data_IF_500244482737
#
_entry.id   IF_500244482737
#
_cell.length_a   1.000
_cell.length_b   1.000
_cell.length_c   1.000
_cell.angle_alpha   90.00
_cell.angle_beta   90.00
_cell.angle_gamma   90.00
#
_symmetry.space_group_name_H-M   'P 1'
#
loop_
_entity.id
_entity.type
_entity.pdbx_description
1 polymer ?
#
# COMPACT_ATOMS: atom_id res chain seq x y z
N UNK A 1 -20.39 -6.70 4.84
CA UNK A 1 -19.25 -6.75 4.17
C UNK A 1 -18.52 -7.77 4.64
N UNK A 2 -17.74 -8.76 4.67
CA UNK A 2 -17.21 -9.93 5.09
C UNK A 2 -15.96 -9.27 6.08
N UNK A 3 -15.68 -9.64 7.34
CA UNK A 3 -14.03 -9.09 7.70
C UNK A 3 -12.93 -9.59 7.13
N UNK A 4 -12.00 -8.65 6.56
CA UNK A 4 -11.06 -8.59 5.44
C UNK A 4 -10.30 -9.83 5.57
N UNK A 5 -10.23 -10.90 6.78
CA UNK A 5 -9.52 -12.09 6.77
C UNK A 5 -10.31 -13.20 6.02
N UNK A 6 -11.53 -13.03 6.20
CA UNK A 6 -12.68 -13.83 5.74
C UNK A 6 -12.34 -13.39 3.88
N UNK A 7 -12.33 -12.42 3.85
CA UNK A 7 -11.87 -12.01 2.09
C UNK A 7 -10.49 -12.31 1.22
N UNK A 8 -9.94 -12.77 2.30
CA UNK A 8 -8.69 -13.61 1.69
C UNK A 8 -8.94 -14.65 1.64
N UNK A 9 -9.27 -15.32 3.08
CA UNK A 9 -9.22 -16.79 2.76
C UNK A 9 -10.35 -17.64 0.97
N UNK A 10 -11.42 -16.04 1.38
CA UNK A 10 -12.18 -16.61 -0.30
C UNK A 10 -11.35 -15.92 -1.70
N UNK A 11 -10.75 -15.54 -1.46
CA UNK A 11 -10.02 -14.98 -2.78
C UNK A 11 -8.55 -16.09 -3.05
N UNK A 12 -8.36 -16.73 -1.46
CA UNK A 12 -7.32 -17.86 -1.66
C UNK A 12 -7.96 -19.18 -2.37
N UNK A 13 -9.28 -19.45 -1.85
CA UNK A 13 -9.60 -20.66 -2.42
C UNK A 13 -10.13 -20.41 -3.64
N UNK A 14 -10.93 -19.29 -3.96
CA UNK A 14 -11.02 -18.89 -5.88
C UNK A 14 -9.70 -19.09 -6.65
N UNK A 15 -8.96 -18.28 -5.93
CA UNK A 15 -7.13 -19.21 -6.78
C UNK A 15 -6.78 -19.82 -6.50
N UNK A 16 -7.16 -21.12 -6.03
CA UNK A 16 -6.66 -22.15 -5.68
C UNK A 16 -7.57 -23.03 -6.82
N UNK A 17 -8.53 -23.13 -6.46
CA UNK A 17 -9.86 -23.61 -7.70
C UNK A 17 -9.59 -23.26 -8.67
N UNK A 18 -9.10 -22.31 -9.05
CA UNK A 18 -8.54 -21.56 -10.87
C UNK A 18 -7.73 -22.55 -11.01
N UNK A 19 -6.61 -22.19 -10.12
CA UNK A 19 -4.69 -22.45 -10.64
C UNK A 19 -5.19 -24.27 -11.23
N UNK A 20 -5.88 -24.85 -9.70
CA UNK A 20 -5.94 -26.56 -10.32
C UNK A 20 -6.34 -26.82 -11.26
N UNK A 21 -7.12 -25.96 -12.03
CA UNK A 21 -7.82 -25.98 -13.63
C UNK A 21 -7.36 -25.88 -14.50
N UNK A 22 -5.88 -25.97 -14.04
CA UNK A 22 -4.77 -25.24 -15.15
C UNK A 22 -3.82 -26.88 -15.55
N UNK A 23 -4.02 -26.36 -16.87
CA UNK A 23 -3.22 -28.23 -17.55
C UNK A 23 -1.76 -28.52 -16.54
N UNK A 24 -1.10 -27.15 -16.79
CA UNK A 24 -0.01 -26.99 -16.24
C UNK A 24 0.71 -26.17 -15.71
N UNK A 25 0.18 -25.61 -14.17
CA UNK A 25 0.22 -24.38 -13.51
C UNK A 25 1.68 -24.26 -13.24
N UNK A 26 2.80 -23.37 -13.33
CA UNK A 26 3.61 -22.67 -13.62
C UNK A 26 3.83 -22.01 -12.46
N UNK A 27 4.76 -22.23 -11.23
CA UNK A 27 5.23 -20.96 -10.32
C UNK A 27 4.66 -19.27 -10.93
N UNK A 28 5.38 -19.43 -12.06
CA UNK A 28 5.30 -17.56 -12.86
C UNK A 28 3.53 -17.31 -13.19
N UNK A 29 2.86 -18.43 -13.43
CA UNK A 29 1.72 -18.23 -14.25
C UNK A 29 0.45 -18.12 -12.48
N UNK A 30 0.91 -18.88 -11.37
CA UNK A 30 0.50 -19.20 -10.26
C UNK A 30 0.35 -17.60 -9.36
N UNK A 31 1.55 -17.34 -9.32
CA UNK A 31 1.58 -15.64 -9.02
C UNK A 31 1.26 -14.58 -9.86
N UNK A 32 1.24 -15.04 -11.00
CA UNK A 32 0.17 -13.72 -12.06
C UNK A 32 -1.28 -14.18 -10.96
N UNK A 33 -1.69 -15.44 -11.53
CA UNK A 33 -3.10 -15.36 -10.85
C UNK A 33 -3.66 -15.13 -10.03
N UNK A 34 -2.46 -14.96 -8.68
CA UNK A 34 -2.87 -14.77 -7.59
C UNK A 34 -3.04 -13.07 -7.27
N UNK A 35 -1.96 -12.31 -8.12
CA UNK A 35 -2.40 -10.82 -8.29
C UNK A 35 -3.65 -10.58 -8.98
N UNK A 36 -4.38 -11.22 -10.21
CA UNK A 36 -5.18 -10.78 -10.60
C UNK A 36 -6.73 -11.21 -9.74
N UNK A 37 -6.45 -12.19 -9.17
CA UNK A 37 -7.84 -12.61 -8.24
C UNK A 37 -7.80 -11.61 -6.91
N UNK A 38 -6.70 -11.10 -6.52
CA UNK A 38 -5.99 -10.42 -5.11
C UNK A 38 -6.89 -8.78 -5.79
N UNK A 39 -6.41 -8.42 -6.72
CA UNK A 39 -7.05 -6.73 -7.46
C UNK A 39 -8.44 -7.15 -7.43
N UNK A 40 -8.91 -8.36 -8.17
CA UNK A 40 -10.58 -8.36 -7.82
C UNK A 40 -10.82 -8.44 -6.48
N UNK A 41 -10.89 -8.58 -5.74
CA UNK A 41 -10.81 -8.94 -3.98
C UNK A 41 -11.07 -7.24 -3.34
N UNK A 42 -10.13 -7.01 -3.86
CA UNK A 42 -9.17 -5.22 -3.39
C UNK A 42 -8.45 -5.82 -2.48
N UNK A 43 -7.30 -6.79 -2.55
CA UNK A 43 -6.82 -6.91 -1.32
C UNK A 43 -5.14 -6.88 -2.03
N UNK A 44 -4.68 -6.67 -0.71
CA UNK A 44 -2.64 -6.26 -0.36
C UNK A 44 -2.29 -8.35 0.13
N UNK A 45 -1.29 -8.36 -0.64
CA UNK A 45 -0.59 -9.48 -0.47
C UNK A 45 -0.28 -9.21 1.48
N UNK A 46 0.06 -10.11 2.30
CA UNK A 46 0.05 -9.66 3.70
C UNK A 46 1.06 -9.11 4.48
N UNK A 47 2.39 -8.90 3.38
CA UNK A 47 3.43 -7.84 3.11
C UNK A 47 2.11 -6.52 3.16
N UNK A 48 1.25 -6.10 3.04
CA UNK A 48 0.38 -4.88 3.35
C UNK A 48 0.79 -4.17 1.68
N UNK A 49 1.42 -4.89 0.92
CA UNK A 49 2.05 -3.69 -0.33
C UNK A 49 1.79 -5.21 -2.05
N UNK A 50 1.20 -5.00 -3.20
CA UNK A 50 1.51 -5.71 -3.70
C UNK A 50 2.94 -5.18 -4.89
N UNK A 51 3.89 -6.22 -4.49
CA UNK A 51 4.56 -6.21 -5.37
C UNK A 51 5.19 -8.18 -5.68
N UNK A 52 6.07 -7.79 -6.65
CA UNK A 52 6.17 -8.78 -7.58
C UNK A 52 6.90 -10.26 -6.63
N UNK A 53 7.71 -9.61 -5.47
CA UNK A 53 8.53 -10.69 -4.22
C UNK A 53 7.05 -10.90 -2.87
N UNK A 54 6.44 -9.49 -2.77
CA UNK A 54 4.90 -9.82 -1.91
C UNK A 54 4.13 -11.05 -2.61
N UNK A 55 4.05 -11.16 -3.70
CA UNK A 55 2.91 -12.58 -4.34
C UNK A 55 3.40 -13.66 -3.96
N UNK A 56 5.27 -13.93 -4.17
CA UNK A 56 6.09 -14.75 -4.01
C UNK A 56 5.92 -15.66 -2.24
N UNK A 57 6.01 -14.65 -1.67
CA UNK A 57 5.46 -15.06 -0.40
C UNK A 57 4.01 -15.17 0.04
N UNK A 58 2.92 -14.37 -0.80
CA UNK A 58 1.70 -14.89 -0.32
C UNK A 58 1.07 -16.49 -1.00
N UNK A 59 2.10 -16.80 -2.08
CA UNK A 59 1.87 -18.18 -2.51
C UNK A 59 2.27 -19.35 -1.15
N UNK A 60 3.05 -18.82 -0.37
CA UNK A 60 3.36 -19.79 0.79
C UNK A 60 1.84 -20.04 1.79
N UNK A 61 1.01 -18.79 1.70
CA UNK A 61 -0.22 -18.74 2.61
C UNK A 61 -1.14 -19.53 1.61
N UNK A 62 -1.03 -19.21 0.18
CA UNK A 62 -2.14 -20.20 -0.07
C UNK A 62 -1.83 -21.61 -0.08
N UNK A 63 -0.36 -22.05 -0.10
CA UNK A 63 -0.28 -23.73 0.05
C UNK A 63 -0.33 -23.80 1.98
N UNK A 64 0.13 -22.98 2.12
CA UNK A 64 -0.43 -23.53 3.76
C UNK A 64 -2.18 -23.64 4.30
N UNK A 65 -2.85 -22.59 3.55
CA UNK A 65 -4.15 -22.80 3.56
C UNK A 65 -5.04 -23.92 2.84
N UNK A 66 -4.35 -24.45 1.48
CA UNK A 66 -4.44 -25.75 1.02
C UNK A 66 -4.46 -27.29 2.37
N UNK A 67 -3.27 -26.91 2.65
CA UNK A 67 -2.60 -27.86 3.26
C UNK A 67 -3.19 -28.23 4.59
N UNK A 68 -3.03 -27.39 5.00
CA UNK A 68 -3.71 -27.72 6.63
C UNK A 68 -5.35 -27.08 6.48
N UNK A 69 -5.73 -25.97 5.75
CA UNK A 69 -7.06 -25.44 5.94
C UNK A 69 -8.17 -26.58 5.30
N UNK A 70 -7.67 -26.46 4.35
CA UNK A 70 -8.33 -27.78 3.20
C UNK A 70 -8.17 -29.20 3.10
N UNK A 71 -7.06 -29.50 3.42
CA UNK A 71 -6.53 -30.97 3.73
C UNK A 71 -6.45 -31.53 2.23
N UNK A 72 -5.73 -30.67 1.56
CA UNK A 72 -5.54 -31.05 0.20
C UNK A 72 -4.07 -31.88 0.07
N UNK A 73 -4.04 -33.14 -0.43
CA UNK A 73 -2.91 -33.50 -0.60
C UNK A 73 -2.76 -34.18 -2.44
N UNK A 74 -4.03 -34.77 -2.15
CA UNK A 74 -3.53 -35.24 -4.44
C UNK A 74 -3.47 -33.52 -4.95
N UNK A 75 -4.44 -33.19 -4.80
CA UNK A 75 -4.37 -31.89 -5.84
C UNK A 75 -3.32 -30.99 -4.92
N UNK A 76 -2.54 -30.90 -4.28
CA UNK A 76 -1.13 -30.60 -4.37
C UNK A 76 0.38 -31.23 -5.04
N UNK A 77 -0.11 -32.50 -5.10
CA UNK A 77 0.44 -32.97 -6.22
C UNK A 77 0.37 -32.29 -7.92
N UNK A 78 -0.93 -32.41 -8.02
CA UNK A 78 -0.92 -31.63 -9.37
C UNK A 78 -0.73 -30.55 -9.29
N UNK A 79 -0.44 -29.57 -7.87
CA UNK A 79 0.45 -28.30 -8.29
C UNK A 79 1.56 -28.17 -8.38
N UNK A 80 2.66 -29.42 -7.97
CA UNK A 80 3.95 -29.68 -7.73
C UNK A 80 4.38 -28.84 -8.32
N UNK A 81 4.64 -28.33 -9.57
CA UNK A 81 5.40 -27.25 -10.25
C UNK A 81 5.03 -25.64 -9.76
N UNK A 82 3.80 -25.13 -9.68
CA UNK A 82 3.88 -24.23 -8.99
C UNK A 82 4.34 -23.81 -7.53
N UNK A 83 4.10 -25.17 -6.98
CA UNK A 83 4.33 -25.21 -5.01
C UNK A 83 5.49 -25.80 -4.57
N UNK A 84 6.55 -26.06 -5.50
CA UNK A 84 7.72 -27.22 -5.11
C UNK A 84 8.59 -26.91 -4.39
N UNK A 85 8.39 -25.25 -3.89
CA UNK A 85 9.31 -24.79 -2.83
C UNK A 85 8.66 -25.10 -1.42
N UNK A 86 7.19 -24.73 -1.36
CA UNK A 86 6.48 -24.67 -0.26
C UNK A 86 6.36 -26.04 0.33
N UNK A 87 6.52 -27.29 -0.72
CA UNK A 87 6.40 -28.15 -0.44
C UNK A 87 7.70 -28.72 0.36
N UNK A 88 8.76 -28.50 -0.26
CA UNK A 88 10.12 -28.68 0.83
C UNK A 88 10.05 -28.20 2.35
N UNK A 89 9.67 -26.69 2.29
CA UNK A 89 9.52 -25.82 3.09
C UNK A 89 8.67 -27.20 4.18
N UNK A 90 7.26 -27.28 3.50
CA UNK A 90 6.51 -27.93 4.75
C UNK A 90 7.00 -29.23 5.35
N UNK A 91 7.98 -30.50 4.61
CA UNK A 91 8.82 -31.22 5.17
C UNK A 91 9.65 -30.72 5.66
N UNK A 92 10.43 -29.97 5.47
CA UNK A 92 11.65 -29.03 6.35
C UNK A 92 11.50 -28.67 7.59
N UNK A 93 10.16 -28.27 7.80
CA UNK A 93 9.82 -27.52 9.04
C UNK A 93 8.98 -28.59 10.21
N UNK A 94 8.36 -29.55 9.12
CA UNK A 94 7.93 -30.62 10.42
C UNK A 94 8.84 -31.43 10.87
N UNK A 95 10.08 -31.48 9.93
CA UNK A 95 11.24 -31.87 10.90
C UNK A 95 11.99 -31.24 11.73
N UNK A 96 12.07 -30.10 11.63
CA UNK A 96 12.53 -28.80 12.57
C UNK A 96 11.88 -29.06 14.02
N UNK A 97 10.51 -29.25 13.66
CA UNK A 97 9.97 -28.75 15.16
C UNK A 97 9.52 -30.37 15.25
N UNK A 98 9.90 -31.91 14.79
CA UNK A 98 10.48 -32.76 15.28
C UNK A 98 11.93 -32.78 16.03
N UNK A 99 12.21 -31.45 16.16
CA UNK A 99 13.73 -31.30 16.81
C UNK A 99 15.31 -31.62 15.62
N UNK A 100 14.82 -32.00 14.39
CA UNK A 100 15.86 -31.67 13.78
C UNK A 100 17.04 -30.34 13.55
N UNK A 101 18.37 -30.61 13.32
CA UNK A 101 18.81 -28.85 13.04
C UNK A 101 18.09 -28.37 11.86
N UNK A 102 18.38 -27.11 11.46
CA UNK A 102 17.53 -26.42 10.09
C UNK A 102 18.43 -27.25 8.44
N UNK A 103 20.03 -27.48 8.84
CA UNK A 103 20.49 -27.93 7.26
C UNK A 103 20.23 -29.47 8.00
N UNK A 104 19.97 -30.78 8.57
CA UNK A 104 19.53 -31.69 7.91
C UNK A 104 17.94 -31.96 7.86
N UNK A 105 17.10 -30.87 8.31
CA UNK A 105 16.15 -30.46 7.87
C UNK A 105 15.52 -30.31 6.69
N UNK A 106 16.60 -29.45 6.06
CA UNK A 106 16.70 -28.93 4.45
C UNK A 106 17.12 -30.10 3.95
N UNK A 107 17.85 -30.63 4.23
CA UNK A 107 18.81 -31.63 3.88
C UNK A 107 17.50 -33.32 3.43
N UNK A 108 17.34 -33.56 4.12
CA UNK A 108 15.97 -34.77 4.01
C UNK A 108 14.95 -34.59 3.49
N UNK A 109 14.53 -32.80 3.14
CA UNK A 109 13.50 -32.61 2.13
C UNK A 109 14.04 -32.22 0.82
N UNK A 110 15.51 -32.65 0.45
CA UNK A 110 16.36 -32.35 -0.96
C UNK A 110 16.61 -30.59 -1.45
N UNK A 111 16.52 -29.69 -0.01
CA UNK A 111 17.08 -28.41 -0.14
C UNK A 111 18.52 -28.18 0.47
N UNK A 112 19.18 -27.13 0.75
CA UNK A 112 20.25 -26.93 1.32
C UNK A 112 20.42 -25.47 2.25
N UNK A 113 20.87 -25.26 3.25
CA UNK A 113 20.79 -24.26 3.88
C UNK A 113 21.77 -22.82 3.40
N UNK A 114 20.57 -22.22 2.45
CA UNK A 114 20.56 -21.30 1.79
C UNK A 114 20.02 -19.94 2.29
N UNK A 115 20.41 -18.96 1.89
CA UNK A 115 19.64 -17.43 1.76
C UNK A 115 18.53 -17.75 1.12
N UNK A 116 18.09 -18.38 0.28
CA UNK A 116 17.22 -18.39 -0.67
C UNK A 116 16.23 -19.49 0.08
N UNK A 117 16.30 -20.57 0.34
CA UNK A 117 15.98 -21.80 1.38
C UNK A 117 15.26 -21.14 2.76
N UNK A 118 16.42 -20.65 3.55
CA UNK A 118 15.82 -19.72 4.76
C UNK A 118 15.03 -19.08 4.23
N UNK A 119 14.30 -17.93 3.23
CA UNK A 119 13.93 -17.29 3.08
C UNK A 119 12.36 -17.77 3.21
N UNK A 120 12.33 -19.04 1.82
CA UNK A 120 11.40 -19.52 1.50
C UNK A 120 10.40 -20.39 2.48
N UNK A 121 11.61 -20.88 3.61
CA UNK A 121 11.19 -21.43 4.43
C UNK A 121 10.52 -20.90 6.08
N UNK A 122 10.74 -19.24 5.83
CA UNK A 122 10.72 -18.10 6.76
C UNK A 122 9.07 -17.76 6.32
N UNK A 123 9.06 -17.72 5.09
CA UNK A 123 8.11 -17.21 4.43
C UNK A 123 6.59 -18.23 4.81
N UNK A 124 7.11 -19.61 4.39
CA UNK A 124 5.97 -20.96 5.13
C UNK A 124 5.53 -20.44 6.11
N UNK A 125 6.63 -20.71 7.25
CA UNK A 125 6.05 -20.76 8.68
C UNK A 125 5.92 -19.38 8.96
N UNK A 126 6.08 -18.15 8.56
CA UNK A 126 4.69 -17.15 8.85
C UNK A 126 4.01 -17.14 8.24
N UNK A 127 3.28 -17.79 7.15
CA UNK A 127 2.18 -17.85 6.20
C UNK A 127 1.50 -18.76 8.06
N UNK A 128 2.20 -20.09 7.97
CA UNK A 128 0.84 -21.04 9.01
C UNK A 128 0.86 -20.03 10.67
N UNK A 129 2.19 -19.26 10.73
CA UNK A 129 1.46 -18.34 12.04
C UNK A 129 0.37 -17.40 11.78
N UNK A 130 0.62 -16.89 10.54
CA UNK A 130 -0.46 -16.17 10.17
C UNK A 130 -2.28 -16.59 9.98
N UNK A 131 -2.27 -17.60 9.85
CA UNK A 131 -3.62 -18.18 9.27
C UNK A 131 -3.80 -19.22 11.06
N UNK A 132 -2.41 -19.37 11.77
CA UNK A 132 -2.88 -19.64 13.34
C UNK A 132 -2.71 -21.33 13.25
N UNK A 133 -2.25 -21.66 12.47
CA UNK A 133 -1.76 -22.91 12.29
C UNK A 133 -0.10 -23.29 13.25
N UNK A 134 0.48 -22.17 13.36
CA UNK A 134 1.96 -22.43 14.20
C UNK A 134 1.96 -21.34 15.58
N UNK A 135 2.23 -22.00 16.60
CA UNK A 135 2.16 -20.75 18.00
C UNK A 135 3.55 -19.40 17.77
N UNK A 136 3.58 -18.94 18.69
CA UNK A 136 4.46 -17.51 18.82
C UNK A 136 5.52 -18.32 19.04
N UNK A 137 5.63 -19.11 20.14
CA UNK A 137 6.80 -20.23 20.29
C UNK A 137 7.08 -21.11 19.47
N UNK A 138 6.58 -21.91 18.92
CA UNK A 138 7.12 -22.31 17.78
C UNK A 138 8.09 -21.83 16.91
N UNK A 139 7.54 -20.42 16.74
CA UNK A 139 7.80 -19.39 15.19
C UNK A 139 9.40 -18.89 15.88
N UNK A 140 9.50 -18.68 17.27
CA UNK A 140 10.48 -18.20 17.70
C UNK A 140 11.44 -19.11 17.56
N UNK A 141 11.42 -20.18 18.15
CA UNK A 141 12.09 -21.47 18.05
C UNK A 141 12.64 -21.82 16.47
N UNK A 142 12.07 -21.37 15.25
CA UNK A 142 12.50 -21.91 13.99
C UNK A 142 13.66 -20.73 13.89
N UNK A 143 12.98 -19.22 14.12
CA UNK A 143 14.04 -18.34 13.85
C UNK A 143 15.42 -18.67 14.74
N UNK A 144 15.34 -18.88 15.77
CA UNK A 144 16.55 -19.49 16.85
C UNK A 144 17.41 -20.52 16.58
N UNK A 145 16.71 -21.35 15.81
CA UNK A 145 17.53 -22.44 15.37
C UNK A 145 17.91 -21.97 14.14
N UNK A 146 17.68 -21.41 13.14
CA UNK A 146 18.01 -20.91 11.90
C UNK A 146 19.55 -20.11 12.67
N UNK A 147 19.17 -18.77 13.36
CA UNK A 147 20.23 -17.88 13.76
C UNK A 147 21.63 -19.08 14.38
N UNK A 148 21.09 -20.06 15.10
CA UNK A 148 22.28 -21.01 15.64
C UNK A 148 22.82 -21.66 14.59
N UNK A 149 22.35 -21.95 13.34
CA UNK A 149 22.87 -22.80 12.23
C UNK A 149 23.39 -21.32 11.06
N UNK A 150 23.65 -20.28 11.53
CA UNK A 150 23.95 -19.57 10.76
C UNK A 150 23.12 -18.83 9.51
N UNK A 151 22.35 -19.01 9.46
CA UNK A 151 21.42 -18.51 8.81
C UNK A 151 21.75 -16.65 8.92
N UNK A 152 21.26 -16.03 7.39
CA UNK A 152 21.79 -14.29 7.49
C UNK A 152 20.86 -13.55 8.10
N UNK A 153 22.02 -13.10 9.14
CA UNK A 153 21.57 -12.01 10.25
C UNK A 153 19.82 -10.64 10.14
N UNK A 154 20.30 -10.24 8.59
CA UNK A 154 19.72 -9.16 8.05
C UNK A 154 18.52 -9.89 7.55
N UNK A 155 17.86 -11.34 7.09
CA UNK A 155 17.24 -11.46 6.31
C UNK A 155 16.27 -12.35 7.87
N UNK A 156 16.70 -12.69 8.80
CA UNK A 156 15.91 -12.95 10.36
C UNK A 156 15.34 -11.39 10.63
N UNK A 157 16.36 -10.64 10.35
CA UNK A 157 16.05 -9.11 11.01
C UNK A 157 14.77 -8.55 10.42
N UNK A 158 14.62 -8.79 9.12
CA UNK A 158 13.45 -8.45 8.38
C UNK A 158 12.33 -9.17 8.45
N UNK A 159 12.60 -10.56 8.66
CA UNK A 159 11.16 -11.39 9.05
C UNK A 159 10.65 -10.84 10.56
N UNK A 160 11.13 -11.22 11.25
CA UNK A 160 11.18 -10.92 12.29
C UNK A 160 10.19 -9.30 12.62
N UNK A 161 10.92 -8.26 12.06
CA UNK A 161 10.08 -7.07 11.75
C UNK A 161 8.85 -7.28 11.56
N UNK A 162 8.16 -8.41 9.80
CA UNK A 162 7.03 -8.64 9.26
C UNK A 162 6.35 -9.34 10.49
N UNK A 163 6.90 -10.54 11.20
CA UNK A 163 5.81 -10.82 12.20
C UNK A 163 5.70 -9.68 13.06
N UNK A 164 6.16 -9.15 14.07
CA UNK A 164 6.02 -8.26 15.14
C UNK A 164 4.95 -7.45 14.58
N UNK A 165 5.21 -7.01 12.71
CA UNK A 165 4.29 -5.48 12.47
C UNK A 165 2.90 -6.45 12.05
N UNK A 166 2.87 -7.84 12.07
CA UNK A 166 1.63 -8.47 11.85
C UNK A 166 0.84 -8.66 13.47
N UNK A 167 1.44 -8.88 13.98
CA UNK A 167 0.84 -9.16 15.31
C UNK A 167 0.51 -8.01 15.94
N UNK A 168 1.31 -6.49 16.17
CA UNK A 168 0.77 -5.53 16.45
C UNK A 168 -0.29 -4.74 15.85
N UNK A 169 -0.51 -4.88 14.31
CA UNK A 169 -1.50 -4.86 12.94
C UNK A 169 -2.63 -5.37 14.18
N UNK A 170 -2.93 -6.73 14.53
CA UNK A 170 -3.67 -7.63 14.99
C UNK A 170 -4.30 -7.26 16.08
N UNK A 171 -3.24 -6.83 17.38
CA UNK A 171 -3.72 -6.34 18.44
C UNK A 171 -4.34 -5.04 18.09
N UNK A 172 -4.01 -4.18 17.50
CA UNK A 172 -4.67 -2.89 16.93
C UNK A 172 -5.80 -3.21 16.49
N UNK A 173 -6.08 -4.12 15.57
CA UNK A 173 -7.45 -4.26 14.52
C UNK A 173 -8.27 -4.80 15.99
N UNK A 174 -7.78 -5.63 17.21
CA UNK A 174 -8.75 -6.35 17.94
C UNK A 174 -9.15 -5.45 19.14
N UNK A 175 -8.55 -4.01 19.45
CA UNK A 175 -8.53 -3.40 20.34
C UNK A 175 -7.67 -3.21 21.58
N UNK A 176 -6.80 -4.69 21.31
CA UNK A 176 -6.19 -4.55 22.66
C UNK A 176 -4.83 -3.56 23.05
N UNK A 177 -4.25 -2.65 21.77
CA UNK A 177 -4.00 -1.44 22.01
C UNK A 177 -4.71 -0.31 21.82
N UNK A 178 -4.56 0.15 23.26
CA UNK A 178 -5.41 1.73 23.81
C UNK A 178 -4.51 3.22 23.13
N UNK A 179 -3.19 2.67 23.71
CA UNK A 179 -3.13 3.89 23.51
C UNK A 179 -1.23 4.22 22.97
N UNK A 180 -0.54 5.24 22.21
CA UNK A 180 0.65 5.06 22.27
C UNK A 180 1.71 4.02 23.26
N UNK A 181 1.50 4.42 24.47
CA UNK A 181 2.88 4.00 25.29
C UNK A 181 2.62 1.91 25.42
N UNK A 182 0.99 1.81 25.33
CA UNK A 182 1.20 0.16 25.18
C UNK A 182 1.53 -0.01 23.86
N UNK A 183 1.09 0.64 22.64
CA UNK A 183 1.90 0.21 21.68
C UNK A 183 3.15 0.05 21.85
N UNK A 184 4.35 0.94 22.11
CA UNK A 184 5.29 0.68 22.30
C UNK A 184 6.03 -0.28 22.64
N UNK A 185 5.61 -0.74 24.02
CA UNK A 185 5.74 -1.55 25.26
C UNK A 185 5.49 -3.04 24.46
N UNK A 186 4.53 -3.26 23.54
CA UNK A 186 4.07 -4.37 23.14
C UNK A 186 5.02 -4.59 21.76
N UNK A 187 5.54 -3.44 21.12
CA UNK A 187 6.55 -3.76 19.74
C UNK A 187 7.46 -4.33 20.18
N UNK A 188 8.18 -3.77 21.66
CA UNK A 188 9.37 -4.21 21.95
C UNK A 188 9.46 -5.71 22.98
N UNK A 189 8.31 -6.02 23.14
CA UNK A 189 8.28 -7.52 23.92
C UNK A 189 8.10 -8.13 22.26
N UNK A 190 7.74 -8.31 21.83
CA UNK A 190 7.42 -9.18 20.33
C UNK A 190 8.59 -9.07 19.46
N UNK A 191 9.15 -8.07 19.88
CA UNK A 191 10.59 -8.18 19.18
C UNK A 191 11.60 -9.16 19.91
N UNK A 192 11.31 -9.07 21.26
CA UNK A 192 12.22 -9.76 22.26
C UNK A 192 11.78 -11.57 21.80
N UNK A 193 10.34 -11.87 21.97
CA UNK A 193 9.75 -12.87 21.95
C UNK A 193 10.03 -13.64 20.56
N UNK A 194 10.12 -13.16 19.79
CA UNK A 194 10.99 -13.54 18.28
C UNK A 194 12.39 -13.70 18.69
N UNK A 195 12.79 -13.37 18.82
CA UNK A 195 14.57 -13.98 19.62
C UNK A 195 15.37 -12.54 18.82
N UNK A 196 14.56 -11.02 18.91
CA UNK A 196 15.32 -9.86 18.43
C UNK A 196 15.86 -9.56 19.43
N UNK A 197 16.29 -8.06 18.67
CA UNK A 197 15.91 -6.96 20.20
C UNK A 197 15.13 -5.28 19.17
N UNK A 198 16.08 -4.13 19.28
CA UNK A 198 15.32 -3.07 18.97
C UNK A 198 15.59 -2.28 17.74
N UNK A 199 16.32 -3.14 17.06
CA UNK A 199 16.92 -3.24 15.69
C UNK A 199 15.29 -4.23 15.00
N UNK A 200 14.87 -5.22 15.59
CA UNK A 200 13.65 -5.73 14.82
C UNK A 200 12.62 -5.29 15.24
N UNK A 201 12.31 -4.19 15.50
CA UNK A 201 11.28 -3.35 15.80
C UNK A 201 10.89 -2.84 14.36
N UNK A 202 9.58 -2.80 14.19
CA UNK A 202 8.67 -2.46 12.94
C UNK A 202 8.83 -1.17 13.09
N UNK A 203 8.77 0.19 11.82
CA UNK A 203 8.29 1.24 11.83
C UNK A 203 6.66 1.64 12.07
N UNK A 204 6.24 2.19 12.24
CA UNK A 204 4.92 2.83 12.49
C UNK A 204 4.48 2.53 10.98
N UNK A 205 4.88 3.05 9.94
CA UNK A 205 4.38 2.66 9.18
C UNK A 205 4.37 1.71 8.03
N UNK A 206 5.41 0.53 8.57
CA UNK A 206 5.05 -0.65 8.06
C UNK A 206 3.72 -1.36 9.06
N UNK A 207 3.85 -1.03 10.40
CA UNK A 207 2.00 -1.65 11.14
C UNK A 207 1.23 -0.90 10.40
N UNK A 208 1.27 0.07 10.38
CA UNK A 208 0.15 1.09 9.49
C UNK A 208 -0.79 0.69 8.37
N UNK A 209 0.55 0.05 7.52
CA UNK A 209 0.08 -0.58 5.97
C UNK A 209 -0.61 -2.17 6.83
N UNK A 210 0.04 -2.99 7.09
CA UNK A 210 -0.65 -4.02 7.40
C UNK A 210 -1.83 -3.64 8.47
N UNK A 211 -2.25 -3.26 9.36
CA UNK A 211 -3.15 -2.66 9.58
C UNK A 211 -4.43 -2.27 9.31
N UNK A 212 -4.29 -1.47 8.06
CA UNK A 212 -4.75 -1.09 7.40
C UNK A 212 -5.27 -1.95 6.19
N UNK A 213 -4.24 -2.60 5.50
CA UNK A 213 -4.25 -2.99 4.51
C UNK A 213 -4.76 -4.61 4.06
N UNK A 214 -4.55 -5.36 5.22
CA UNK A 214 -4.37 -6.74 5.90
C UNK A 214 -5.55 -6.71 6.75
N UNK A 215 -5.84 -6.14 8.23
CA UNK A 215 -6.59 -6.41 8.86
C UNK A 215 -7.83 -5.50 8.67
N UNK A 216 -7.90 -4.28 7.88
CA UNK A 216 -8.81 -3.73 7.31
C UNK A 216 -9.77 -2.61 8.90
N UNK A 217 -8.42 -2.31 9.35
CA UNK A 217 -8.19 -0.91 10.56
C UNK A 217 -8.71 0.05 9.87
N UNK A 218 -9.50 1.07 10.17
CA UNK A 218 -9.74 1.83 9.68
C UNK A 218 -8.88 2.66 10.07
N UNK A 219 -8.32 4.40 8.78
CA UNK A 219 -6.94 4.90 8.56
C UNK A 219 -7.12 6.01 9.48
N UNK A 220 -8.59 6.16 10.14
CA UNK A 220 -8.28 7.13 11.36
C UNK A 220 -7.78 6.36 12.89
N UNK A 221 -8.18 5.22 13.27
CA UNK A 221 -7.69 4.39 14.27
C UNK A 221 -6.51 3.73 14.12
N UNK A 222 -6.41 3.57 12.73
CA UNK A 222 -4.62 3.25 12.73
C UNK A 222 -4.03 4.53 13.42
N UNK A 223 -4.04 5.64 11.96
CA UNK A 223 -3.56 6.87 12.76
C UNK A 223 -3.22 7.61 14.30
N UNK A 224 -4.73 7.17 14.84
CA UNK A 224 -4.41 7.92 16.47
C UNK A 224 -3.25 6.70 17.10
N UNK A 225 -2.80 5.89 16.90
CA UNK A 225 -1.42 5.18 17.30
C UNK A 225 -0.60 5.62 16.48
N UNK A 226 -0.20 5.06 15.37
CA UNK A 226 0.49 5.16 14.46
C UNK A 226 0.82 6.30 14.05
N UNK A 227 2.10 6.53 13.44
CA UNK A 227 3.28 8.18 13.14
C UNK A 227 3.14 7.69 11.83
N UNK A 228 2.27 8.30 10.52
CA UNK A 228 3.19 7.91 9.07
C UNK A 228 3.21 9.37 8.38
N UNK A 229 4.62 9.21 8.05
CA UNK A 229 4.70 10.41 7.19
C UNK A 229 3.97 11.07 5.72
N UNK A 230 3.89 11.76 4.93
CA UNK A 230 3.44 11.83 3.62
C UNK A 230 4.36 10.82 2.55
N UNK A 231 5.58 11.26 2.82
CA UNK A 231 6.55 10.10 2.00
C UNK A 231 6.26 8.51 2.61
N UNK A 232 6.06 7.85 3.57
CA UNK A 232 5.74 6.60 3.66
C UNK A 232 4.10 6.51 3.37
N UNK A 233 3.38 7.23 3.09
CA UNK A 233 1.87 7.30 2.94
C UNK A 233 1.80 6.32 1.17
N UNK A 234 2.72 7.85 0.35
CA UNK A 234 2.53 8.40 -1.26
C UNK A 234 3.55 6.08 -0.99
N UNK A 235 5.00 6.24 -0.42
CA UNK A 235 5.07 4.74 -0.86
C UNK A 235 4.65 3.68 -0.86
N UNK A 236 3.43 3.60 0.25
CA UNK A 236 2.62 2.38 0.67
C UNK A 236 1.87 2.81 -0.70
N UNK A 237 0.94 3.69 -0.89
CA UNK A 237 -0.27 3.94 -1.93
C UNK A 237 0.75 3.66 -3.65
N UNK A 238 1.82 4.07 -4.10
CA UNK A 238 2.75 2.99 -5.11
C UNK A 238 2.38 2.01 -5.13
N UNK A 239 2.67 1.33 -4.15
CA UNK A 239 2.77 -0.23 -4.26
C UNK A 239 1.37 -0.72 -3.49
N UNK A 240 0.24 -0.22 -3.48
CA UNK A 240 -1.25 -0.34 -3.24
C UNK A 240 -2.40 -0.88 -4.09
N UNK A 241 -2.04 -2.03 -5.44
CA UNK A 241 -3.03 -2.52 -6.31
C UNK A 241 -4.84 -2.02 -5.97
N UNK A 242 -5.31 -2.05 -5.13
CA UNK A 242 -6.32 -2.24 -4.43
C UNK A 242 -6.45 -0.68 -4.87
N UNK A 243 -5.63 -0.22 -4.50
CA UNK A 243 -6.50 1.40 -4.20
C UNK A 243 -6.40 1.67 -5.71
N UNK A 244 -5.20 1.43 -6.50
CA UNK A 244 -5.82 1.72 -7.82
C UNK A 244 -6.64 0.98 -8.68
N UNK A 245 -6.73 0.09 -8.60
CA UNK A 245 -7.57 -0.96 -9.52
C UNK A 245 -8.89 -1.03 -8.51
N UNK A 246 -9.19 -0.77 -7.51
CA UNK A 246 -10.80 -0.42 -7.29
C UNK A 246 -11.06 0.88 -7.52
N UNK A 247 -10.84 1.79 -7.29
CA UNK A 247 -11.00 3.40 -7.18
C UNK A 247 -10.80 3.70 -8.64
N UNK A 248 -9.84 3.73 -10.02
CA UNK A 248 -9.70 4.31 -10.88
C UNK A 248 -10.59 3.21 -11.72
N UNK A 249 -9.74 2.19 -11.96
CA UNK A 249 -10.24 0.84 -12.93
C UNK A 249 -9.74 -0.90 -12.57
N UNK A 250 -11.00 -1.46 -12.50
CA UNK A 250 -11.14 -2.62 -12.48
C UNK A 250 -9.44 -3.47 -13.56
N UNK A 251 -9.81 -5.01 -13.14
CA UNK A 251 -8.64 -5.85 -13.72
C UNK A 251 -9.43 -5.95 -14.90
N UNK A 252 -10.77 -6.53 -14.99
CA UNK A 252 -11.77 -6.52 -16.39
C UNK A 252 -11.83 -5.49 -17.03
N UNK A 253 -12.05 -4.11 -16.25
CA UNK A 253 -12.72 -2.78 -17.44
C UNK A 253 -11.09 -2.62 -17.58
N UNK A 254 -10.11 -2.71 -17.20
CA UNK A 254 -8.84 -2.51 -18.33
C UNK A 254 -8.64 -3.42 -19.06
N UNK A 255 -8.96 -4.61 -18.93
CA UNK A 255 -8.52 -5.35 -19.80
C UNK A 255 -9.79 -5.47 -20.96
N UNK A 256 -11.04 -4.99 -20.73
CA UNK A 256 -11.95 -4.98 -21.60
C UNK A 256 -11.62 -3.70 -22.68
N UNK A 257 -11.35 -2.41 -21.74
CA UNK A 257 -11.32 -1.17 -22.61
C UNK A 257 -9.94 -1.33 -23.76
N UNK A 258 -8.55 -2.27 -23.06
CA UNK A 258 -7.54 -2.00 -23.57
C UNK A 258 -7.69 -2.67 -25.19
N UNK A 259 -8.39 -4.24 -25.25
CA UNK A 259 -8.57 -5.06 -26.17
C UNK A 259 -9.61 -4.34 -26.88
N UNK A 260 -10.42 -3.18 -26.24
CA UNK A 260 -11.08 -2.43 -28.07
C UNK A 260 -10.25 -1.71 -28.70
N UNK A 261 -8.63 -1.08 -27.82
CA UNK A 261 -7.71 -0.15 -28.70
C UNK A 261 -6.99 -0.54 -29.70
N UNK A 262 -6.97 0.42 -30.66
CA UNK A 262 -5.92 0.29 -31.84
C UNK A 262 -4.91 -0.39 -31.22
N UNK A 263 -4.06 -0.56 -32.33
CA UNK A 263 -2.62 -1.52 -32.32
C UNK A 263 -2.33 -0.45 -31.59
N UNK A 264 -2.10 1.04 -32.29
CA UNK A 264 -1.29 1.86 -32.14
C UNK A 264 -1.69 2.55 -30.66
N UNK A 265 -2.86 2.65 -30.21
CA UNK A 265 -3.07 2.70 -28.98
C UNK A 265 -2.64 1.77 -27.73
N UNK A 266 -3.35 0.48 -28.07
CA UNK A 266 -2.25 -0.41 -27.15
C UNK A 266 -0.57 -0.19 -27.44
N UNK A 267 -0.07 -0.43 -27.79
CA UNK A 267 1.10 0.31 -27.63
C UNK A 267 1.28 1.80 -27.01
N UNK A 268 0.90 2.70 -27.05
CA UNK A 268 1.04 4.19 -26.56
C UNK A 268 0.64 3.33 -24.79
N UNK A 269 -0.46 3.18 -24.63
CA UNK A 269 -0.81 2.58 -23.30
C UNK A 269 0.21 1.39 -22.88
N UNK A 270 0.74 0.57 -23.85
CA UNK A 270 1.76 0.12 -22.54
C UNK A 270 3.00 0.86 -22.91
N UNK A 271 3.17 1.42 -23.04
CA UNK A 271 4.42 2.68 -23.09
C UNK A 271 4.18 3.45 -21.47
N UNK A 272 2.87 3.80 -21.98
CA UNK A 272 2.60 5.02 -20.79
C UNK A 272 2.51 4.29 -19.52
N UNK A 273 2.23 2.99 -19.39
CA UNK A 273 2.09 2.11 -18.20
C UNK A 273 3.36 1.37 -17.41
N UNK A 274 4.06 1.36 -18.50
CA UNK A 274 5.82 1.06 -18.02
C UNK A 274 6.26 2.41 -17.22
N UNK A 275 6.35 3.59 -17.68
CA UNK A 275 6.36 5.11 -17.34
C UNK A 275 5.87 5.37 -16.51
N UNK A 276 5.01 5.29 -16.24
CA UNK A 276 4.25 5.43 -14.74
C UNK A 276 4.24 4.72 -13.57
N UNK A 277 4.44 3.59 -14.09
CA UNK A 277 4.78 2.16 -13.47
C UNK A 277 5.92 1.86 -12.67
N UNK A 278 6.94 2.70 -13.36
CA UNK A 278 8.45 3.17 -12.89
C UNK A 278 8.28 4.28 -11.74
N UNK A 279 7.47 4.93 -11.51
CA UNK A 279 6.99 5.94 -10.19
C UNK A 279 6.23 5.78 -9.39
N UNK A 280 5.25 4.97 -9.93
CA UNK A 280 3.88 4.38 -8.86
C UNK A 280 3.76 2.52 -9.18
N UNK A 281 4.51 1.71 -8.96
CA UNK A 281 4.45 0.71 -9.22
C UNK A 281 3.07 -0.20 -9.42
N UNK A 282 2.23 -0.06 -9.01
CA UNK A 282 0.55 -0.26 -8.91
C UNK A 282 -0.21 0.12 -9.43
N UNK A 283 0.12 1.73 -9.75
CA UNK A 283 -0.74 2.51 -10.82
C UNK A 283 -0.58 2.67 -11.94
N UNK A 284 0.59 1.95 -12.82
CA UNK A 284 1.05 1.87 -13.63
C UNK A 284 -0.43 2.18 -15.00
N UNK A 285 -0.62 0.61 -15.35
CA UNK A 285 -1.93 0.31 -16.01
C UNK A 285 -3.01 1.08 -15.67
N UNK A 286 -3.74 1.00 -14.85
CA UNK A 286 -5.11 1.79 -14.45
C UNK A 286 -4.83 3.50 -14.99
N UNK A 287 -3.79 3.97 -14.34
CA UNK A 287 -3.54 5.07 -14.85
C UNK A 287 -2.97 5.58 -16.26
N UNK A 288 -2.12 4.76 -16.39
CA UNK A 288 -2.27 5.04 -17.74
C UNK A 288 -3.35 4.89 -18.87
N UNK A 289 -4.71 4.11 -18.69
CA UNK A 289 -5.81 4.38 -18.90
C UNK A 289 -6.51 5.68 -18.80
N UNK A 290 -6.26 6.18 -17.66
CA UNK A 290 -7.05 6.92 -17.48
C UNK A 290 -6.85 8.38 -18.24
N UNK A 291 -5.30 8.40 -18.26
CA UNK A 291 -4.36 9.80 -19.19
C UNK A 291 -4.61 9.44 -20.47
N UNK A 292 -4.40 7.77 -21.24
CA UNK A 292 -4.55 7.66 -22.45
C UNK A 292 -6.66 8.40 -22.66
N UNK A 293 -7.65 8.06 -22.09
CA UNK A 293 -8.42 8.10 -22.30
C UNK A 293 -8.73 9.88 -22.29
N UNK A 294 -8.13 10.46 -21.86
CA UNK A 294 -8.66 12.18 -21.14
C UNK A 294 -7.44 12.43 -22.63
N UNK A 295 -6.31 11.75 -23.05
CA UNK A 295 -5.50 12.46 -24.38
C UNK A 295 -6.65 11.93 -25.35
N UNK A 296 -7.00 11.22 -25.81
CA UNK A 296 -8.27 11.40 -26.73
C UNK A 296 -9.15 12.23 -26.63
N UNK A 297 -10.35 12.40 -25.31
CA UNK A 297 -10.83 13.61 -25.44
C UNK A 297 -10.51 15.00 -25.82
N UNK A 298 -9.04 15.10 -25.63
CA UNK A 298 -8.08 15.96 -25.99
C UNK A 298 -8.28 16.25 -27.68
N UNK A 299 -8.42 14.97 -28.23
CA UNK A 299 -7.86 15.07 -29.60
C UNK A 299 -6.65 14.68 -29.87
N UNK A 300 -5.95 14.10 -28.68
CA UNK A 300 -4.54 13.60 -29.17
C UNK A 300 -4.24 12.50 -29.74
N UNK A 301 -3.37 12.23 -31.06
CA UNK A 301 -2.74 11.11 -31.24
C UNK A 301 -1.95 10.51 -30.27
N UNK A 302 -2.05 8.61 -30.82
CA UNK A 302 -0.77 8.21 -29.45
C UNK A 302 0.58 9.03 -29.71
N UNK A 303 1.49 9.20 -30.99
CA UNK A 303 1.98 9.97 -30.55
C UNK A 303 2.20 11.15 -29.96
N UNK A 304 1.38 11.80 -30.30
CA UNK A 304 1.01 13.23 -28.69
C UNK A 304 0.95 13.22 -27.64
N UNK A 305 0.24 12.22 -27.68
CA UNK A 305 -0.35 11.66 -26.12
C UNK A 305 1.28 10.88 -25.70
N UNK A 306 2.28 9.82 -26.05
CA UNK A 306 3.76 9.87 -25.79
C UNK A 306 4.44 10.81 -25.07
N UNK A 307 4.12 11.93 -26.46
CA UNK A 307 5.10 13.16 -25.76
C UNK A 307 4.77 13.90 -24.69
N UNK A 308 3.60 14.21 -24.87
CA UNK A 308 3.09 14.99 -23.56
C UNK A 308 3.46 14.49 -22.39
N UNK A 309 3.06 13.09 -22.39
CA UNK A 309 3.86 12.36 -20.80
C UNK A 309 5.40 12.23 -21.32
N UNK A 310 6.06 11.59 -22.13
CA UNK A 310 7.28 12.38 -21.42
C UNK A 310 8.40 13.66 -21.34
N UNK A 311 7.22 14.96 -21.70
CA UNK A 311 7.56 15.88 -21.31
C UNK A 311 6.81 16.41 -19.77
N UNK A 312 6.27 15.71 -19.23
CA UNK A 312 5.11 15.55 -17.96
C UNK A 312 6.56 15.01 -17.02
N UNK A 313 6.99 13.74 -17.49
CA UNK A 313 7.52 12.60 -16.16
C UNK A 313 9.18 12.75 -16.34
N UNK A 314 9.81 13.64 -17.65
CA UNK A 314 10.96 13.95 -17.79
C UNK A 314 11.51 15.03 -17.03
N UNK A 315 10.93 15.91 -15.84
CA UNK A 315 11.21 16.91 -15.82
C UNK A 315 11.87 16.43 -14.05
N UNK A 316 11.56 15.31 -13.45
CA UNK A 316 12.07 14.91 -12.20
C UNK A 316 10.74 15.77 -11.34
N UNK A 317 10.68 15.07 -9.60
CA UNK A 317 9.98 15.98 -8.93
C UNK A 317 8.96 14.86 -8.44
N UNK A 318 7.92 15.44 -7.69
CA UNK A 318 6.76 14.26 -6.95
C UNK A 318 5.88 13.95 -7.98
N UNK A 319 5.91 12.67 -8.11
CA UNK A 319 4.94 12.08 -9.03
C UNK A 319 3.63 12.47 -8.89
N UNK A 320 3.49 13.03 -7.62
CA UNK A 320 1.71 13.06 -7.40
C UNK A 320 1.30 14.70 -8.35
N UNK A 321 2.21 15.46 -7.64
CA UNK A 321 2.17 16.83 -8.42
C UNK A 321 2.35 17.05 -10.26
N UNK A 322 3.68 16.04 -10.23
CA UNK A 322 3.84 15.79 -11.99
C UNK A 322 2.55 14.94 -12.72
N UNK A 323 1.53 14.49 -12.33
CA UNK A 323 0.91 13.38 -12.98
C UNK A 323 -0.78 15.13 -12.85
N UNK A 324 -0.58 15.48 -11.42
CA UNK A 324 -1.62 16.50 -11.20
C UNK A 324 -1.69 17.74 -12.59
N UNK A 325 -0.53 18.15 -12.68
CA UNK A 325 -0.13 18.89 -14.09
C UNK A 325 -0.83 18.31 -15.20
N UNK A 326 -1.30 17.10 -15.31
CA UNK A 326 -2.61 16.90 -16.70
C UNK A 326 -3.51 17.19 -16.32
N UNK A 327 -3.59 18.60 -16.97
CA UNK A 327 -4.76 19.71 -17.05
C UNK A 327 -6.22 18.82 -17.97
N UNK A 328 -7.73 19.63 -18.06
CA UNK A 328 -8.44 19.26 -18.85
C UNK A 328 -8.53 20.45 -19.55
N UNK A 329 -8.68 21.00 -21.12
CA UNK A 329 -8.96 22.10 -21.51
C UNK A 329 -8.40 23.07 -20.69
N UNK A 330 -6.83 23.09 -20.64
CA UNK A 330 -6.09 23.43 -19.73
C UNK A 330 -6.51 24.35 -18.32
N UNK A 331 -6.90 23.35 -17.56
CA UNK A 331 -7.31 23.46 -16.09
C UNK A 331 -6.62 22.38 -15.57
N UNK A 332 -5.72 23.05 -14.59
CA UNK A 332 -4.97 21.83 -13.34
C UNK A 332 -5.81 21.84 -12.16
N UNK A 333 -6.09 20.61 -11.91
CA UNK A 333 -6.10 20.13 -9.90
C UNK A 333 -4.74 20.91 -9.62
N UNK A 334 -5.16 21.56 -8.29
CA UNK A 334 -3.51 21.93 -7.36
C UNK A 334 -4.88 21.88 -6.31
N UNK A 335 -3.52 21.89 -4.73
CA UNK A 335 -3.92 22.01 -3.51
C UNK A 335 -3.34 23.29 -3.45
N UNK A 336 -3.96 23.83 -1.91
CA UNK A 336 -3.24 25.61 -1.26
C UNK A 336 -3.45 24.72 -0.05
N UNK A 337 -2.35 24.68 0.83
CA UNK A 337 -2.55 24.70 2.50
C UNK A 337 -2.66 25.89 3.10
N UNK A 338 -3.88 26.50 3.35
CA UNK A 338 -4.36 27.57 4.23
C UNK A 338 -3.71 27.46 5.95
N UNK A 339 -3.40 28.78 6.14
CA UNK A 339 -3.00 29.01 7.88
C UNK A 339 -3.91 28.35 9.04
N UNK A 340 -5.17 27.95 8.55
CA UNK A 340 -6.82 27.92 9.58
C UNK A 340 -6.17 26.24 8.98
N UNK A 341 -5.23 25.71 8.68
CA UNK A 341 -4.95 24.36 8.68
C UNK A 341 -6.17 23.62 7.77
N UNK A 342 -6.76 24.11 6.76
CA UNK A 342 -7.11 23.34 5.63
C UNK A 342 -6.76 23.47 4.04
N UNK A 343 -6.98 22.45 3.31
CA UNK A 343 -6.67 22.56 1.69
C UNK A 343 -7.89 23.08 1.07
N UNK A 344 -7.46 24.21 0.60
CA UNK A 344 -8.10 24.49 -0.32
C UNK A 344 -7.65 23.80 -1.88
N UNK A 345 -8.55 23.02 -2.20
CA UNK A 345 -8.68 21.81 -3.48
C UNK A 345 -9.68 22.83 -4.76
N UNK A 346 -8.77 23.10 -5.65
CA UNK A 346 -9.12 23.92 -6.70
C UNK A 346 -8.48 23.46 -8.13
N UNK A 347 -9.56 24.04 -9.38
CA UNK A 347 -9.19 23.79 -10.65
C UNK A 347 -8.37 25.83 -11.23
N UNK A 348 -7.52 25.41 -11.44
CA UNK A 348 -6.52 26.90 -12.68
C UNK A 348 -6.59 26.86 -13.66
N UNK A 349 -6.58 28.17 -14.57
CA UNK A 349 -6.47 28.24 -15.95
C UNK A 349 -6.23 29.96 -16.31
N UNK A 350 -4.53 29.84 -15.72
CA UNK A 350 -3.77 31.12 -15.95
C UNK A 350 -4.63 32.10 -14.93
N UNK A 351 -5.35 32.88 -15.47
CA UNK A 351 -5.79 33.60 -13.79
C UNK A 351 -6.98 33.49 -13.46
N UNK A 352 -7.70 32.55 -13.93
CA UNK A 352 -9.03 31.92 -14.02
C UNK A 352 -9.15 30.84 -12.66
N UNK A 353 -9.75 30.46 -11.41
CA UNK A 353 -9.53 29.72 -10.41
C UNK A 353 -10.87 29.54 -10.06
N UNK A 354 -11.16 28.12 -9.83
CA UNK A 354 -11.85 27.75 -9.25
C UNK A 354 -11.77 26.63 -7.50
N UNK A 355 -12.20 26.95 -7.19
CA UNK A 355 -12.25 26.86 -5.44
C UNK A 355 -13.21 25.39 -5.50
N UNK A 356 -13.18 24.70 -5.66
CA UNK A 356 -14.32 23.08 -5.79
C UNK A 356 -14.67 22.72 -4.00
N UNK A 357 -13.33 22.40 -3.37
CA UNK A 357 -13.84 22.09 -2.04
C UNK A 357 -12.64 22.61 -0.54
N UNK A 358 -13.16 22.83 0.45
CA UNK A 358 -11.96 22.95 1.42
C UNK A 358 -11.98 22.11 2.39
N UNK A 359 -11.12 21.75 2.58
CA UNK A 359 -11.21 20.11 3.54
C UNK A 359 -10.14 21.04 4.46
N UNK A 360 -10.58 20.55 5.97
CA UNK A 360 -9.75 20.69 7.17
C UNK A 360 -8.89 19.22 7.42
N UNK A 361 -7.79 19.72 7.73
CA UNK A 361 -6.34 18.90 7.84
C UNK A 361 -7.52 17.28 9.02
N UNK A 362 -8.45 17.98 10.17
CA UNK A 362 -8.98 16.91 11.19
C UNK A 362 -9.78 15.82 10.38
N UNK A 363 -10.58 16.83 8.57
CA UNK A 363 -11.66 15.78 8.14
C UNK A 363 -10.39 14.99 7.34
N UNK A 364 -9.50 15.67 6.76
CA UNK A 364 -9.06 14.79 6.06
C UNK A 364 -8.46 13.58 6.12
N UNK A 365 -7.85 13.57 7.93
CA UNK A 365 -7.43 12.64 8.81
C UNK A 365 -8.67 11.45 9.04
N UNK A 366 -9.94 12.16 9.39
CA UNK A 366 -10.78 11.75 9.64
C UNK A 366 -11.75 10.39 8.33
N UNK A 367 -11.53 11.18 7.07
CA UNK A 367 -12.14 10.76 5.91
C UNK A 367 -11.35 9.44 5.21
N UNK A 368 -10.05 9.51 5.78
CA UNK A 368 -9.10 8.80 5.38
C UNK A 368 -8.76 8.80 4.31
N UNK A 369 -7.85 7.87 2.74
CA UNK A 369 -7.55 8.42 1.37
C UNK A 369 -8.94 7.39 0.65
N UNK A 370 -9.33 6.97 1.04
CA UNK A 370 -10.50 6.51 0.15
C UNK A 370 -11.60 7.33 0.31
N UNK A 371 -12.18 7.83 1.54
CA UNK A 371 -13.27 8.74 1.67
C UNK A 371 -13.42 10.14 1.48
N UNK A 372 -12.20 10.46 1.43
CA UNK A 372 -11.45 11.72 1.07
C UNK A 372 -11.35 12.11 -0.72
N UNK A 373 -11.28 10.72 -1.14
CA UNK A 373 -11.11 10.86 -2.73
C UNK A 373 -12.45 10.20 -3.34
N UNK A 374 -13.16 9.67 -2.67
CA UNK A 374 -14.69 10.11 -3.67
C UNK A 374 -15.84 11.23 -3.15
N UNK A 375 -14.98 12.14 -1.75
CA UNK A 375 -15.73 13.31 -1.27
C UNK A 375 -15.00 14.21 -2.48
N UNK A 376 -13.60 14.64 -2.85
CA UNK A 376 -13.26 14.99 -4.48
C UNK A 376 -13.61 14.34 -5.56
N UNK A 377 -13.96 13.55 -5.88
CA UNK A 377 -14.67 12.94 -6.92
C UNK A 377 -16.15 13.74 -7.21
N UNK A 378 -16.85 13.56 -6.06
CA UNK A 378 -18.22 13.85 -6.57
C UNK A 378 -18.14 15.72 -7.11
N UNK A 379 -17.10 16.83 -6.03
CA UNK A 379 -16.94 17.85 -6.02
C UNK A 379 -16.01 18.14 -7.39
N UNK A 380 -15.27 17.38 -7.88
CA UNK A 380 -14.47 17.52 -9.08
C UNK A 380 -15.77 17.59 -10.42
N UNK A 381 -16.11 16.58 -9.83
CA UNK A 381 -17.08 16.28 -11.24
C UNK A 381 -18.22 17.62 -11.50
N UNK A 382 -18.54 18.23 -10.02
CA UNK A 382 -19.61 19.50 -10.31
C UNK A 382 -18.90 20.61 -10.78
N UNK A 383 -17.51 20.72 -10.47
CA UNK A 383 -16.56 21.89 -10.72
C UNK A 383 -16.74 22.03 -12.39
N UNK A 384 -15.93 20.71 -12.86
CA UNK A 384 -15.73 20.23 -14.30
C UNK A 384 -17.42 20.85 -15.36
N UNK A 385 -18.23 20.30 -14.62
CA UNK A 385 -19.61 20.56 -15.41
C UNK A 385 -20.11 22.20 -15.58
N UNK A 386 -19.16 22.76 -14.11
CA UNK A 386 -19.32 24.72 -13.77
C UNK A 386 -18.76 25.02 -14.71
N UNK A 387 -17.09 24.58 -15.09
CA UNK A 387 -16.42 25.36 -15.88
C UNK A 387 -16.72 25.17 -17.55
N UNK A 388 -17.64 24.91 -17.71
CA UNK A 388 -18.01 24.86 -19.07
C UNK A 388 -16.60 24.15 -19.98
N UNK A 389 -16.10 23.34 -19.29
CA UNK A 389 -14.80 22.54 -20.09
C UNK A 389 -14.95 22.48 -21.47
N UNK A 390 -14.34 22.71 -22.27
CA UNK A 390 -14.11 22.13 -23.99
C UNK A 390 -13.59 21.45 -24.03
N UNK A 391 -14.33 20.03 -23.85
CA UNK A 391 -13.71 18.78 -23.85
C UNK A 391 -14.62 17.86 -22.85
N UNK A 392 -14.95 16.76 -22.99
CA UNK A 392 -15.54 16.18 -21.73
C UNK A 392 -14.51 15.56 -20.75
N UNK A 393 -14.39 15.73 -19.53
CA UNK A 393 -13.82 15.21 -18.76
C UNK A 393 -13.60 13.41 -18.89
N UNK A 394 -13.07 12.54 -19.25
CA UNK A 394 -14.04 10.86 -18.53
C UNK A 394 -13.76 10.43 -16.74
N UNK A 395 -14.47 9.26 -17.24
CA UNK A 395 -14.97 9.13 -15.78
C UNK A 395 -13.55 8.67 -15.12
N UNK A 396 -12.81 7.90 -15.58
CA UNK A 396 -11.58 7.07 -14.97
C UNK A 396 -10.42 8.65 -14.60
N UNK A 397 -10.06 9.33 -15.51
CA UNK A 397 -9.68 10.55 -15.16
C UNK A 397 -10.14 11.09 -13.99
N UNK A 398 -11.22 11.67 -13.71
CA UNK A 398 -11.83 12.22 -12.02
C UNK A 398 -11.52 11.09 -11.45
N UNK A 399 -11.61 10.09 -11.44
CA UNK A 399 -11.67 9.42 -10.20
C UNK A 399 -9.84 8.92 -9.62
N UNK A 400 -9.03 9.07 -10.99
CA UNK A 400 -7.50 9.23 -11.16
C UNK A 400 -7.00 10.78 -10.11
N UNK A 401 -7.71 11.33 -10.52
CA UNK A 401 -7.41 13.39 -10.09
C UNK A 401 -7.83 12.87 -8.67
N UNK A 402 -9.18 12.85 -8.88
CA UNK A 402 -9.43 12.59 -6.89
C UNK A 402 -8.94 12.28 -5.67
N UNK A 403 -8.40 10.30 -6.20
CA UNK A 403 -7.15 9.94 -5.59
C UNK A 403 -5.93 10.52 -5.81
N UNK A 404 -5.33 11.53 -6.58
CA UNK A 404 -4.32 11.94 -6.09
C UNK A 404 -4.24 12.75 -5.52
N UNK A 405 -5.26 13.96 -5.79
CA UNK A 405 -5.34 15.16 -4.55
C UNK A 405 -5.71 14.58 -2.84
N UNK A 406 -6.38 13.37 -3.21
CA UNK A 406 -6.78 12.96 -1.37
C UNK A 406 -5.32 12.07 -0.64
N UNK A 407 -4.29 11.67 -1.82
CA UNK A 407 -3.41 11.36 -1.25
C UNK A 407 -2.29 12.48 -0.82
N UNK A 408 -2.66 13.51 -1.77
CA UNK A 408 -1.84 14.95 -1.12
C UNK A 408 -2.15 15.23 -0.28
N UNK A 409 -3.58 15.62 0.14
CA UNK A 409 -4.23 16.55 1.24
C UNK A 409 -4.05 15.81 2.68
N UNK A 410 -4.16 14.03 2.30
CA UNK A 410 -4.65 13.25 3.10
C UNK A 410 -2.85 13.24 3.84
N UNK A 411 -1.91 13.29 2.88
CA UNK A 411 -0.43 13.03 3.04
C UNK A 411 0.44 13.93 4.16
N UNK A 412 0.00 15.18 3.45
CA UNK A 412 -0.14 16.92 4.35
C UNK A 412 -0.72 16.74 5.63
N UNK A 413 -1.81 16.37 5.88
CA UNK A 413 -2.88 16.62 7.00
C UNK A 413 -1.87 15.37 8.34
N UNK A 414 -1.48 14.71 7.91
CA UNK A 414 -0.37 13.37 8.81
C UNK A 414 0.77 14.12 9.05
N UNK A 415 1.77 15.18 8.03
CA UNK A 415 2.73 15.77 8.24
C UNK A 415 2.27 17.00 9.75
N UNK A 416 1.49 17.55 9.48
CA UNK A 416 0.89 18.79 10.19
C UNK A 416 0.89 17.71 12.19
N UNK A 417 -0.19 16.82 11.68
CA UNK A 417 -0.23 16.17 13.31
C UNK A 417 1.21 15.44 13.51
N UNK A 418 2.08 15.07 13.13
CA UNK A 418 3.05 14.76 13.56
C UNK A 418 3.89 16.01 14.40
N UNK A 419 4.02 16.97 13.64
CA UNK A 419 4.38 18.07 14.00
C UNK A 419 3.67 18.44 15.48
N UNK A 420 2.60 18.51 16.27
CA UNK A 420 2.09 18.61 17.03
C UNK A 420 2.04 17.63 17.92
N UNK A 421 3.22 16.48 17.88
CA UNK A 421 3.00 15.94 19.12
C UNK A 421 4.95 15.79 19.24
N UNK A 422 4.97 16.38 18.99
CA UNK A 422 6.96 16.60 19.41
C UNK A 422 6.81 17.94 20.02
N UNK A 423 6.27 18.81 19.79
CA UNK A 423 5.59 20.06 20.88
C UNK A 423 5.52 19.40 22.37
N UNK A 424 6.45 19.22 23.00
CA UNK A 424 6.23 19.24 23.85
C UNK A 424 5.73 20.69 25.26
N UNK A 425 4.84 20.85 25.55
CA UNK A 425 4.17 22.07 25.96
C UNK A 425 3.92 22.72 24.62
N UNK A 426 2.13 23.34 25.26
CA UNK A 426 2.14 24.21 24.06
C UNK A 426 3.09 25.52 24.37
N UNK A 427 3.23 25.90 22.97
CA UNK A 427 3.68 27.33 22.45
C UNK A 427 3.06 28.35 22.90
N UNK A 428 3.26 29.00 24.25
CA UNK A 428 2.59 30.39 24.53
C UNK A 428 1.96 31.33 23.24
N UNK A 429 1.37 31.32 22.82
CA UNK A 429 0.96 32.43 21.56
C UNK A 429 1.12 33.80 22.44
N UNK A 430 1.73 34.63 22.44
CA UNK A 430 2.01 36.05 22.40
C UNK A 430 1.51 36.52 21.71
N UNK A 431 0.05 37.35 21.77
CA UNK A 431 -0.84 38.30 20.71
C UNK A 431 -0.11 39.12 21.02
N UNK A 432 0.80 40.07 20.06
CA UNK A 432 1.33 41.61 20.17
C UNK A 432 0.83 42.06 19.43
N UNK A 433 0.63 43.63 19.32
CA UNK A 433 -0.06 44.64 18.12
C UNK A 433 0.48 45.55 17.94
N UNK A 434 1.05 45.72 16.88
CA UNK A 434 2.43 46.76 16.40
C UNK A 434 1.28 47.62 15.26
N UNK A 435 1.35 48.73 15.68
CA UNK A 435 1.03 49.94 14.79
C UNK A 435 2.43 50.16 13.84
N UNK A 436 2.36 49.86 12.57
CA UNK A 436 3.12 50.26 11.64
C UNK A 436 2.52 51.54 10.55
N UNK A 437 2.87 52.91 10.90
CA UNK A 437 2.28 53.30 9.84
C UNK A 437 1.11 53.86 10.53
N UNK A 438 -0.14 53.93 9.73
CA UNK A 438 -1.45 54.12 9.78
C UNK A 438 -2.28 52.76 10.20
N UNK A 439 -1.66 51.55 9.99
CA UNK A 439 -2.24 49.94 10.21
C UNK A 439 -1.74 49.45 11.24
N UNK A 440 -3.12 48.77 11.85
CA UNK A 440 -2.65 47.64 13.25
C UNK A 440 -2.23 46.50 12.55
N UNK A 441 -0.86 45.94 13.27
CA UNK A 441 -0.77 44.58 12.45
C UNK A 441 -0.55 43.73 13.72
N UNK A 442 -1.30 43.03 13.96
CA UNK A 442 -1.34 41.95 14.66
C UNK A 442 -0.40 40.78 14.32
N UNK A 443 0.92 40.52 15.07
CA UNK A 443 1.76 39.97 14.93
C UNK A 443 2.08 38.73 16.36
N UNK A 444 1.41 37.42 15.57
CA UNK A 444 1.33 35.69 16.75
C UNK A 444 2.88 35.47 16.73
N UNK A 445 3.47 35.89 18.09
CA UNK A 445 4.74 35.65 18.66
C UNK A 445 4.71 34.20 18.67
N UNK A 446 5.25 33.07 18.62
CA UNK A 446 4.92 32.01 19.10
C UNK A 446 6.52 31.37 19.49
N UNK A 447 6.46 31.75 21.28
CA UNK A 447 7.46 30.92 21.88
C UNK A 447 7.69 29.92 22.30
N UNK A 448 8.93 29.07 21.11
CA UNK A 448 9.08 27.50 21.35
C UNK A 448 10.12 27.55 22.76
N UNK A 449 9.35 27.25 23.45
CA UNK A 449 10.06 26.89 25.13
C UNK A 449 11.15 25.97 24.81
N UNK A 450 12.54 26.23 25.15
CA UNK A 450 13.79 25.67 24.89
C UNK A 450 13.89 24.75 25.83
N UNK A 451 13.89 23.28 25.50
CA UNK A 451 14.46 22.13 26.50
C UNK A 451 15.43 22.58 27.15
N UNK A 452 15.41 22.74 28.62
CA UNK A 452 16.45 22.30 29.46
C UNK A 452 17.73 21.35 29.12
#
# INVERSE_FOLDING_TARGET
MLPPHARRVEALIEFLSELIREEEPTRGRARKLLAEVYARHCLEPITGASTGSAFERELAVAYALAEEGLGWSDELERLSSAFARERVCSKALGSMLGGASPADALGRAGAKLSRAWVSALLSYARALHYLGYLGDYELAEIFGGLARAGADAELLRFDRKLVVAHKLAQLIASGHIASGRVKRDRRRALALLFGGGREDEPSDALVWRIAVNVYGVGEREALKLLRVSRASLLSAAARAASLWYCFVASCRELEEAVSKLDPLWQEAHRVAAARVGALLPAAGPPLALALLEQAVAEGLDPDGFVAKLEGLLGTGGDPIELLLSWGVGGWKPSTLFLASRSFEVKLERGYEMVVFDRVPAEEALEAGVRGLAERLRAKLEEAVAAAKLRGKATERWLRAVALLLALEVFGRACEIRSARAERGRPAETLAERAKVGDAEIAVEVVRRGRRK
#
